data_IF_159860279329
#
_entry.id   IF_159860279329
#
_cell.length_a   1.000
_cell.length_b   1.000
_cell.length_c   1.000
_cell.angle_alpha   90.00
_cell.angle_beta   90.00
_cell.angle_gamma   90.00
#
_symmetry.space_group_name_H-M   'P 1'
#
loop_
_entity.id
_entity.type
_entity.pdbx_description
1 polymer ?
#
# COMPACT_ATOMS: atom_id res chain seq x y z
N UNK A 1 11.89 -13.37 8.33
CA UNK A 1 11.00 -12.52 7.50
C UNK A 1 10.57 -12.75 6.23
N UNK A 2 9.59 -12.94 5.35
CA UNK A 2 9.97 -12.35 3.48
C UNK A 2 8.98 -11.55 3.32
N UNK A 3 9.58 -10.61 3.02
CA UNK A 3 8.87 -9.01 2.71
C UNK A 3 7.24 -9.57 1.76
N UNK A 4 7.47 -9.84 1.07
CA UNK A 4 6.27 -10.71 0.43
C UNK A 4 5.18 -11.04 1.55
N UNK A 5 5.10 -11.53 2.28
CA UNK A 5 4.85 -12.95 3.11
C UNK A 5 3.64 -11.79 3.89
N UNK A 6 5.03 -9.97 4.39
CA UNK A 6 4.52 -8.76 5.52
C UNK A 6 3.27 -8.50 4.49
N UNK A 7 3.53 -8.06 3.37
CA UNK A 7 2.90 -6.98 2.26
C UNK A 7 1.55 -8.07 2.18
N UNK A 8 1.57 -9.38 2.00
CA UNK A 8 0.22 -10.47 1.91
C UNK A 8 -0.53 -10.12 3.32
N UNK A 9 0.23 -10.69 4.28
CA UNK A 9 -0.32 -10.45 5.70
C UNK A 9 -1.27 -9.06 5.89
N UNK A 10 -0.71 -7.75 5.52
CA UNK A 10 -1.45 -6.35 5.90
C UNK A 10 -2.69 -6.48 4.86
N UNK A 11 -2.58 -7.29 3.70
CA UNK A 11 -3.83 -7.24 2.60
C UNK A 11 -5.04 -8.01 2.90
N UNK A 12 -4.20 -9.55 4.07
CA UNK A 12 -5.34 -9.86 4.32
C UNK A 12 -6.34 -9.52 5.85
N UNK A 13 -5.25 -8.55 6.56
CA UNK A 13 -6.26 -8.05 7.63
C UNK A 13 -7.07 -7.20 7.56
N UNK A 14 -7.40 -6.75 6.23
CA UNK A 14 -8.24 -5.43 5.77
C UNK A 14 -9.37 -5.88 6.14
N UNK A 15 -10.26 -5.41 6.38
CA UNK A 15 -11.75 -5.57 6.60
C UNK A 15 -12.34 -5.70 5.40
N UNK A 16 -13.91 -6.54 5.33
CA UNK A 16 -14.10 -7.34 4.18
C UNK A 16 -14.69 -6.20 2.97
N UNK A 17 -15.07 -5.23 3.12
CA UNK A 17 -15.65 -3.84 2.51
C UNK A 17 -14.25 -3.38 1.96
N UNK A 18 -12.83 -2.97 2.11
CA UNK A 18 -12.04 -2.32 1.81
C UNK A 18 -11.75 -3.35 0.79
N UNK A 19 -11.76 -4.83 1.54
CA UNK A 19 -10.61 -5.78 0.66
C UNK A 19 -11.45 -5.80 -1.15
N UNK A 20 -12.79 -5.83 -0.88
CA UNK A 20 -13.54 -5.91 -2.29
C UNK A 20 -13.58 -4.91 -3.09
N UNK A 21 -13.03 -3.66 -2.74
CA UNK A 21 -12.79 -2.52 -3.92
C UNK A 21 -11.13 -2.97 -4.08
N UNK A 22 -10.46 -4.05 -3.85
CA UNK A 22 -8.96 -4.42 -4.13
C UNK A 22 -8.58 -5.03 -5.44
N UNK A 23 -10.23 -5.44 -5.69
CA UNK A 23 -10.15 -6.50 -7.49
C UNK A 23 -9.36 -6.30 -8.78
N UNK A 24 -9.32 -4.47 -8.95
CA UNK A 24 -8.58 -4.13 -10.07
C UNK A 24 -7.58 -3.15 -9.70
N UNK A 25 -6.58 -3.42 -8.52
CA UNK A 25 -5.40 -2.72 -7.76
C UNK A 25 -4.54 -4.05 -7.91
N UNK A 26 -3.36 -3.76 -9.11
CA UNK A 26 -1.94 -4.80 -8.64
C UNK A 26 -1.94 -3.86 -7.29
N UNK A 27 -1.13 -4.81 -6.72
CA UNK A 27 -0.14 -4.20 -5.16
C UNK A 27 1.41 -5.37 -5.57
N UNK A 28 1.91 -4.24 -5.53
CA UNK A 28 3.61 -4.95 -6.59
C UNK A 28 4.41 -4.68 -5.65
N UNK A 29 5.83 -5.31 -5.46
CA UNK A 29 7.00 -4.89 -4.54
C UNK A 29 8.31 -4.97 -5.28
N UNK A 30 8.75 -3.53 -5.45
CA UNK A 30 9.62 -3.23 -6.27
C UNK A 30 10.99 -2.82 -5.28
N UNK A 31 12.23 -2.91 -5.74
CA UNK A 31 13.16 -2.28 -5.10
C UNK A 31 13.47 -1.28 -4.55
N UNK A 32 13.06 0.20 -5.26
CA UNK A 32 12.96 1.20 -5.20
C UNK A 32 12.22 2.16 -6.36
N UNK A 33 11.97 3.53 -5.47
CA UNK A 33 11.07 3.93 -7.17
C UNK A 33 12.26 5.12 -7.91
N UNK A 34 12.31 4.67 -9.08
CA UNK A 34 13.56 5.04 -9.78
C UNK A 34 13.69 6.79 -9.98
N UNK A 35 12.83 7.15 -9.47
CA UNK A 35 12.93 8.59 -9.06
C UNK A 35 13.12 9.43 -7.78
N UNK A 36 12.65 8.48 -6.59
CA UNK A 36 13.19 8.79 -5.30
C UNK A 36 13.57 7.76 -4.76
N UNK A 37 14.49 7.33 -4.41
CA UNK A 37 14.78 6.11 -3.28
C UNK A 37 14.37 6.13 -1.89
N UNK A 38 14.03 7.12 -1.50
CA UNK A 38 13.66 7.19 -0.20
C UNK A 38 12.36 6.82 -0.13
N UNK A 39 11.20 6.87 -0.74
CA UNK A 39 10.11 6.31 -0.66
C UNK A 39 9.35 4.92 -0.74
N UNK A 40 8.82 4.65 0.75
CA UNK A 40 8.45 3.87 0.91
C UNK A 40 7.28 2.76 -0.05
N UNK A 41 6.36 3.97 -0.82
CA UNK A 41 5.56 3.12 -1.23
C UNK A 41 4.85 4.45 -2.56
N UNK A 42 4.28 4.14 -3.45
CA UNK A 42 3.50 5.28 -4.27
C UNK A 42 1.84 4.60 -4.50
N UNK A 43 1.08 5.35 -4.76
CA UNK A 43 0.19 5.00 -5.68
C UNK A 43 -0.09 5.63 -7.04
N UNK A 44 -0.21 4.71 -8.12
CA UNK A 44 -0.35 5.17 -9.20
C UNK A 44 -1.89 4.63 -9.89
N UNK A 45 -2.42 6.16 -10.69
CA UNK A 45 -3.71 5.84 -11.08
C UNK A 45 -4.68 7.03 -10.76
N UNK A 46 -6.44 6.66 -10.74
CA UNK A 46 -6.79 7.26 -10.98
C UNK A 46 -7.83 6.90 -9.35
N UNK A 47 -8.04 7.44 -8.38
CA UNK A 47 -8.63 7.21 -6.82
C UNK A 47 -9.88 7.39 -6.90
N UNK A 48 -10.23 5.88 -6.44
CA UNK A 48 -12.12 5.58 -6.59
C UNK A 48 -13.13 7.18 -6.30
N UNK A 49 -12.58 8.12 -5.46
CA UNK A 49 -13.15 9.31 -5.57
C UNK A 49 -13.56 10.31 -6.63
N UNK A 50 -12.56 10.00 -7.75
CA UNK A 50 -12.59 10.45 -8.85
C UNK A 50 -12.75 9.47 -10.00
N UNK A 51 -13.54 8.61 -9.37
CA UNK A 51 -14.22 7.43 -10.69
C UNK A 51 -13.25 6.42 -10.74
N UNK A 52 -12.34 6.01 -10.42
CA UNK A 52 -10.98 5.33 -11.25
C UNK A 52 -10.80 5.11 -12.74
N UNK A 53 -10.15 4.26 -12.77
CA UNK A 53 -9.50 4.39 -14.04
C UNK A 53 -11.04 4.30 -14.96
N UNK A 54 -10.73 5.05 -16.51
CA UNK A 54 -11.54 4.82 -17.43
C UNK A 54 -11.48 3.47 -17.96
N UNK A 55 -12.73 3.14 -18.99
CA UNK A 55 -12.72 1.56 -19.90
C UNK A 55 -11.25 1.97 -20.66
N UNK A 56 -10.34 0.92 -20.64
CA UNK A 56 -8.99 0.42 -21.44
C UNK A 56 -8.00 1.03 -20.95
N UNK A 57 -8.31 1.75 -19.94
CA UNK A 57 -7.22 2.49 -19.42
C UNK A 57 -6.35 1.07 -18.04
N UNK A 58 -5.15 1.55 -18.19
CA UNK A 58 -4.19 0.50 -17.02
C UNK A 58 -5.17 0.89 -15.63
N UNK A 59 -4.97 -0.68 -15.22
CA UNK A 59 -5.80 -0.99 -13.61
C UNK A 59 -4.57 -0.03 -12.78
N UNK A 60 -5.29 0.33 -11.38
CA UNK A 60 -4.65 1.33 -10.53
C UNK A 60 -3.60 0.21 -10.16
N UNK A 61 -2.43 0.86 -9.63
CA UNK A 61 -1.41 -0.08 -9.09
C UNK A 61 -0.91 0.80 -8.21
N UNK A 62 -0.47 -0.04 -7.11
CA UNK A 62 0.43 0.22 -5.83
C UNK A 62 1.47 -0.79 -5.10
N UNK A 63 2.82 0.44 -5.18
CA UNK A 63 3.70 -0.37 -5.16
C UNK A 63 4.79 0.38 -3.92
N UNK A 64 5.18 -0.60 -3.14
CA UNK A 64 5.60 -0.91 -2.17
C UNK A 64 7.50 -1.30 -2.15
N UNK A 65 7.79 -0.60 -1.67
CA UNK A 65 9.32 -0.33 -2.03
C UNK A 65 10.51 -0.73 -0.66
N UNK A 66 10.80 -1.58 -1.02
CA UNK A 66 11.94 -3.04 -0.46
C UNK A 66 12.76 -2.26 0.40
N UNK A 67 13.87 -1.72 -0.91
CA UNK A 67 15.05 -1.40 -0.16
C UNK A 67 14.54 -0.12 1.15
N UNK A 68 14.11 0.69 0.49
CA UNK A 68 14.25 1.93 1.73
C UNK A 68 13.42 1.68 2.78
N UNK A 69 12.35 0.56 2.82
CA UNK A 69 11.88 -0.30 4.59
C UNK A 69 13.01 -0.66 5.05
N UNK A 70 13.61 -1.84 4.10
CA UNK A 70 15.18 -2.26 4.85
C UNK A 70 15.98 -1.30 5.17
N UNK A 71 16.55 -0.66 4.49
CA UNK A 71 17.32 0.23 4.83
C UNK A 71 17.08 1.34 6.24
N UNK A 72 15.78 1.13 6.20
CA UNK A 72 15.22 2.53 7.79
C UNK A 72 14.66 1.68 9.04
N UNK A 73 14.67 0.84 8.77
CA UNK A 73 14.09 -0.62 9.87
C UNK A 73 14.79 -1.75 9.66
N UNK A 74 15.40 -1.80 10.96
CA UNK A 74 16.50 -3.26 11.27
C UNK A 74 15.86 -4.15 11.49
N UNK A 75 14.94 -3.97 13.21
CA UNK A 75 14.43 -4.70 13.73
C UNK A 75 13.03 -5.06 12.85
N UNK A 76 12.79 -6.35 12.77
CA UNK A 76 11.77 -7.61 12.08
C UNK A 76 10.25 -6.59 12.49
N UNK A 77 9.81 -6.68 13.73
CA UNK A 77 8.94 -6.25 14.42
C UNK A 77 8.19 -4.70 13.76
N UNK A 78 9.70 -3.93 13.81
CA UNK A 78 9.45 -2.31 12.98
C UNK A 78 9.00 -2.67 12.31
N UNK A 79 10.55 -3.31 11.22
CA UNK A 79 9.93 -3.04 10.19
C UNK A 79 8.53 -3.73 9.47
N UNK A 80 7.83 -4.99 10.13
CA UNK A 80 6.66 -5.44 9.54
C UNK A 80 5.43 -4.29 10.07
N UNK A 81 5.50 -3.74 11.09
CA UNK A 81 4.81 -2.74 11.55
C UNK A 81 4.89 -1.80 10.05
N UNK A 82 5.98 -1.06 9.96
CA UNK A 82 6.33 0.18 8.88
C UNK A 82 5.83 -0.38 7.73
N UNK A 83 5.76 -1.77 7.18
CA UNK A 83 5.14 -1.99 5.90
C UNK A 83 3.43 -1.96 5.72
N UNK A 84 2.91 -2.60 6.82
CA UNK A 84 1.59 -2.64 7.00
C UNK A 84 1.29 -1.27 6.91
N UNK A 85 2.19 -0.26 7.54
CA UNK A 85 1.76 1.39 7.87
C UNK A 85 1.45 1.88 6.37
N UNK A 86 2.85 0.87 5.51
CA UNK A 86 3.27 1.94 4.42
C UNK A 86 1.37 1.03 3.66
N UNK A 87 1.56 0.01 3.55
CA UNK A 87 0.40 -0.57 2.68
C UNK A 87 -1.06 0.48 2.63
N UNK A 88 -1.21 0.10 4.45
CA UNK A 88 -2.49 1.21 4.68
C UNK A 88 -2.54 2.38 3.83
N UNK A 89 -1.48 3.08 3.87
CA UNK A 89 -1.43 4.38 3.78
C UNK A 89 -1.42 4.67 2.20
N UNK A 90 -0.81 3.61 1.46
CA UNK A 90 -1.30 3.66 -0.47
C UNK A 90 -2.80 3.58 -0.24
N UNK A 91 -3.10 2.45 0.07
CA UNK A 91 -4.81 2.10 0.04
C UNK A 91 -5.56 3.28 0.56
N UNK A 92 -5.05 4.23 1.48
CA UNK A 92 -5.86 5.15 1.76
C UNK A 92 -6.04 5.76 0.66
N UNK A 93 -5.07 6.15 0.13
CA UNK A 93 -5.13 6.97 -1.36
C UNK A 93 -6.20 6.67 -2.41
N UNK A 94 -5.48 5.58 -2.28
CA UNK A 94 -7.00 4.52 -3.49
C UNK A 94 -8.24 4.58 -3.14
N UNK A 95 -8.97 4.86 -1.83
CA UNK A 95 -10.11 4.56 -1.41
C UNK A 95 -10.42 6.20 -0.93
N UNK A 96 -9.60 6.91 -1.14
CA UNK A 96 -9.90 8.26 -0.57
C UNK A 96 -10.32 8.57 0.78
N UNK A 97 -9.27 7.87 2.10
CA UNK A 97 -10.00 7.86 3.34
C UNK A 97 -9.01 8.91 3.76
N UNK A 98 -9.15 9.52 5.05
CA UNK A 98 -8.80 10.93 5.64
C UNK A 98 -8.00 9.50 7.10
N UNK A 99 -7.35 10.45 7.58
CA UNK A 99 -6.89 10.29 8.79
C UNK A 99 -7.66 9.39 10.00
N UNK A 100 -8.43 9.70 10.16
CA UNK A 100 -9.35 9.11 11.00
C UNK A 100 -9.61 7.63 10.70
N UNK A 101 -10.12 7.60 9.20
CA UNK A 101 -10.33 6.00 8.71
C UNK A 101 -9.48 5.36 9.04
N UNK A 102 -8.13 5.59 8.49
CA UNK A 102 -6.80 4.69 8.26
C UNK A 102 -6.65 4.41 9.67
N UNK A 103 -6.68 5.42 10.72
CA UNK A 103 -6.28 5.01 12.49
C UNK A 103 -7.22 3.55 12.55
N UNK A 104 -8.61 3.95 12.56
CA UNK A 104 -9.55 2.59 12.63
C UNK A 104 -9.15 1.67 11.86
N UNK A 105 -8.46 1.57 10.76
CA UNK A 105 -7.71 0.26 9.49
C UNK A 105 -6.41 0.05 10.83
N UNK A 106 -6.17 0.70 11.69
CA UNK A 106 -5.07 0.39 12.40
C UNK A 106 -3.45 0.66 11.77
N UNK A 107 -3.76 1.71 11.77
CA UNK A 107 -2.32 2.66 11.02
C UNK A 107 -2.22 3.67 11.87
N UNK A 108 -1.65 3.11 13.33
CA UNK A 108 -1.33 3.74 14.43
C UNK A 108 -0.01 3.71 14.82
#
# INVERSE_FOLDING_TARGET
MRFDDVVQEALDSLPADIAAGLRNVAVVIEDEDPHDPDLYGVFEGVPLTEGGPAPGELPNRIAIFRRPLEADFDEVDELRDEIRITVLHELGHYFGLDEARLAELGDE
#
